data_IF_896093347503
#
_entry.id   IF_896093347503
#
_cell.length_a   1.000
_cell.length_b   1.000
_cell.length_c   1.000
_cell.angle_alpha   90.00
_cell.angle_beta   90.00
_cell.angle_gamma   90.00
#
_symmetry.space_group_name_H-M   'P 1'
#
loop_
_entity.id
_entity.type
_entity.pdbx_description
1 polymer ?
#
# COMPACT_ATOMS: atom_id res chain seq x y z
N UNK A 1 -53.77 45.67 -16.42
CA UNK A 1 -54.94 45.04 -16.89
C UNK A 1 -54.96 44.26 -17.38
N UNK A 2 -55.39 43.01 -17.05
CA UNK A 2 -55.77 42.06 -17.06
C UNK A 2 -56.78 41.41 -18.92
N UNK A 3 -55.37 40.96 -19.94
CA UNK A 3 -55.63 41.09 -21.17
C UNK A 3 -56.75 39.67 -21.02
N UNK A 4 -58.43 40.36 -21.74
CA UNK A 4 -58.90 39.13 -21.78
C UNK A 4 -58.67 38.33 -23.03
N UNK A 5 -58.54 37.21 -23.20
CA UNK A 5 -58.10 36.50 -24.63
C UNK A 5 -59.73 36.52 -25.47
N UNK A 6 -60.21 37.38 -25.84
CA UNK A 6 -61.20 36.61 -27.07
C UNK A 6 -60.97 35.64 -28.14
N UNK A 7 -61.77 34.52 -28.30
CA UNK A 7 -61.07 33.56 -29.12
C UNK A 7 -62.03 34.03 -30.50
N UNK A 8 -61.55 34.61 -31.27
CA UNK A 8 -61.96 34.74 -32.62
C UNK A 8 -60.88 33.96 -33.41
N UNK A 9 -61.89 32.62 -34.23
CA UNK A 9 -61.11 32.21 -34.89
C UNK A 9 -60.33 32.51 -36.43
N UNK A 10 -59.32 32.25 -36.37
CA UNK A 10 -58.38 32.26 -37.32
C UNK A 10 -57.11 31.62 -37.57
N UNK A 11 -56.95 30.37 -38.53
CA UNK A 11 -56.57 30.11 -39.54
C UNK A 11 -54.87 28.97 -39.39
N UNK A 12 -54.81 28.05 -39.52
CA UNK A 12 -54.50 26.93 -39.10
C UNK A 12 -52.94 26.65 -39.75
N UNK A 13 -52.62 27.82 -39.92
CA UNK A 13 -50.88 27.60 -40.80
C UNK A 13 -49.97 28.24 -40.08
N UNK A 14 -50.10 29.12 -39.14
CA UNK A 14 -48.68 30.15 -38.07
C UNK A 14 -48.59 29.02 -37.10
N UNK A 15 -47.12 28.92 -36.24
CA UNK A 15 -46.69 28.61 -35.09
C UNK A 15 -47.50 29.87 -33.93
N UNK A 16 -47.56 29.37 -32.77
CA UNK A 16 -48.05 30.54 -31.95
C UNK A 16 -47.07 31.63 -31.70
N UNK A 17 -47.08 32.84 -31.67
CA UNK A 17 -46.21 33.85 -31.30
C UNK A 17 -45.22 33.46 -30.20
N UNK A 18 -43.85 33.81 -30.61
CA UNK A 18 -42.54 33.57 -29.43
C UNK A 18 -43.61 33.74 -28.28
N UNK A 19 -43.76 35.34 -28.05
CA UNK A 19 -44.08 36.04 -26.99
C UNK A 19 -45.69 35.13 -26.10
N UNK A 20 -46.14 33.94 -26.47
CA UNK A 20 -47.49 33.29 -25.91
C UNK A 20 -46.24 32.33 -25.05
N UNK A 21 -45.17 31.52 -26.11
CA UNK A 21 -44.47 30.53 -25.34
C UNK A 21 -44.01 31.02 -23.96
N UNK A 22 -43.02 32.46 -24.11
CA UNK A 22 -42.14 33.02 -23.38
C UNK A 22 -43.21 33.09 -21.59
N UNK A 23 -44.31 33.74 -22.00
CA UNK A 23 -45.34 34.18 -21.04
C UNK A 23 -45.54 33.20 -20.55
N UNK A 24 -45.84 31.88 -20.89
CA UNK A 24 -46.32 30.34 -20.42
C UNK A 24 -44.99 29.46 -20.10
N UNK A 25 -43.64 29.46 -19.95
CA UNK A 25 -42.61 29.05 -20.23
C UNK A 25 -42.12 29.08 -18.37
N UNK A 26 -41.44 28.18 -17.47
CA UNK A 26 -41.08 28.59 -16.43
C UNK A 26 -39.35 29.21 -16.54
N UNK A 27 -39.12 29.67 -17.45
CA UNK A 27 -37.50 30.00 -17.80
C UNK A 27 -37.88 31.64 -17.01
N UNK A 28 -37.11 31.63 -16.06
CA UNK A 28 -37.42 33.30 -14.92
C UNK A 28 -36.57 34.34 -15.73
N UNK A 29 -37.37 35.45 -16.38
CA UNK A 29 -36.69 36.76 -17.06
C UNK A 29 -37.14 36.34 -18.71
N UNK A 30 -37.40 35.13 -19.10
CA UNK A 30 -38.01 35.10 -20.47
C UNK A 30 -39.25 35.68 -20.66
N UNK A 31 -40.40 35.89 -20.07
CA UNK A 31 -40.91 36.96 -20.26
C UNK A 31 -41.35 38.33 -20.58
N UNK A 32 -40.09 38.81 -19.40
CA UNK A 32 -39.74 40.12 -19.09
C UNK A 32 -38.46 40.59 -21.03
N UNK A 33 -38.42 39.70 -21.43
CA UNK A 33 -37.20 39.79 -22.42
C UNK A 33 -38.36 40.00 -23.80
N UNK A 34 -39.42 39.68 -23.67
CA UNK A 34 -40.83 39.40 -24.86
C UNK A 34 -42.11 40.05 -24.61
N UNK A 35 -41.87 40.74 -24.33
CA UNK A 35 -43.21 41.68 -23.57
C UNK A 35 -43.28 42.81 -24.41
N UNK A 36 -44.46 43.33 -24.98
CA UNK A 36 -45.04 43.91 -26.12
C UNK A 36 -45.23 45.60 -25.84
N UNK A 37 -44.11 45.80 -24.71
CA UNK A 37 -43.66 47.20 -24.58
C UNK A 37 -42.59 47.99 -25.83
N UNK A 38 -43.43 49.08 -26.02
CA UNK A 38 -42.10 50.04 -27.13
C UNK A 38 -40.84 50.48 -26.68
N UNK A 39 -40.71 50.32 -24.90
CA UNK A 39 -39.30 50.64 -24.38
C UNK A 39 -38.22 49.63 -24.65
N UNK A 40 -36.90 50.15 -25.22
CA UNK A 40 -36.24 48.97 -25.60
C UNK A 40 -35.26 49.08 -24.75
N UNK A 41 -35.00 49.53 -23.97
CA UNK A 41 -34.04 49.71 -22.57
C UNK A 41 -34.11 49.16 -21.51
N UNK A 42 -35.25 48.59 -21.22
CA UNK A 42 -35.88 47.76 -20.12
C UNK A 42 -35.37 46.35 -20.86
N UNK A 43 -36.20 46.38 -21.86
CA UNK A 43 -35.79 44.80 -22.57
C UNK A 43 -34.19 44.12 -22.83
N UNK A 44 -33.48 45.74 -22.99
CA UNK A 44 -31.90 45.03 -23.05
C UNK A 44 -31.17 44.56 -21.93
N UNK A 45 -32.02 45.69 -21.05
CA UNK A 45 -31.35 45.25 -19.32
C UNK A 45 -32.14 43.73 -18.97
N UNK A 46 -32.94 43.39 -18.82
CA UNK A 46 -33.59 42.14 -18.86
C UNK A 46 -32.63 41.15 -19.75
N UNK A 47 -32.34 41.35 -20.95
CA UNK A 47 -31.93 40.56 -21.57
C UNK A 47 -30.37 40.51 -21.19
N UNK A 48 -29.73 41.39 -20.88
CA UNK A 48 -28.11 41.39 -20.10
C UNK A 48 -28.39 40.79 -19.07
N UNK A 49 -29.40 41.02 -18.35
CA UNK A 49 -29.69 40.41 -16.79
C UNK A 49 -29.39 38.88 -16.88
N UNK A 50 -30.54 38.27 -18.01
CA UNK A 50 -30.83 37.23 -18.23
C UNK A 50 -29.27 36.21 -18.82
N UNK A 51 -28.71 36.40 -19.70
CA UNK A 51 -27.68 36.02 -20.68
C UNK A 51 -26.69 36.15 -19.53
N UNK A 52 -26.40 37.21 -18.57
CA UNK A 52 -25.29 37.39 -17.79
C UNK A 52 -25.31 35.91 -16.63
N UNK A 53 -26.96 35.95 -15.93
CA UNK A 53 -26.80 34.94 -15.17
C UNK A 53 -27.03 33.26 -15.70
N UNK A 54 -27.14 33.31 -17.46
CA UNK A 54 -26.75 31.97 -17.74
C UNK A 54 -25.48 31.81 -18.22
N UNK A 55 -24.86 32.36 -18.53
CA UNK A 55 -22.91 32.50 -18.64
C UNK A 55 -22.85 32.17 -16.99
N UNK A 56 -23.25 32.90 -16.24
CA UNK A 56 -22.34 32.41 -14.58
C UNK A 56 -23.25 30.84 -14.21
N UNK A 57 -24.14 30.65 -14.64
CA UNK A 57 -24.67 29.35 -14.18
C UNK A 57 -24.08 28.35 -15.04
N UNK A 58 -23.85 28.63 -16.48
CA UNK A 58 -22.57 27.19 -17.42
C UNK A 58 -21.33 27.02 -16.97
N UNK A 59 -20.68 28.45 -16.32
CA UNK A 59 -19.52 28.53 -15.97
C UNK A 59 -19.23 27.93 -14.02
N UNK A 60 -20.54 28.18 -13.99
CA UNK A 60 -20.36 27.08 -12.28
C UNK A 60 -20.71 25.55 -12.68
N UNK A 61 -21.59 25.55 -13.19
CA UNK A 61 -21.74 24.18 -13.46
C UNK A 61 -20.69 23.40 -14.31
N UNK A 62 -19.63 24.05 -15.37
CA UNK A 62 -18.62 23.06 -16.18
C UNK A 62 -17.36 23.31 -15.27
N UNK A 63 -17.27 24.39 -14.14
CA UNK A 63 -16.49 24.25 -12.44
C UNK A 63 -17.01 22.83 -11.93
N UNK A 64 -17.76 22.92 -11.73
CA UNK A 64 -18.12 21.53 -10.60
C UNK A 64 -18.54 20.73 -11.39
N UNK A 65 -18.80 20.07 -12.53
CA UNK A 65 -18.07 18.52 -13.39
C UNK A 65 -16.94 18.79 -13.20
N UNK A 66 -15.87 19.43 -13.21
CA UNK A 66 -14.64 19.36 -13.36
C UNK A 66 -13.90 19.11 -12.66
N UNK A 67 -14.11 20.03 -11.09
CA UNK A 67 -13.95 19.05 -9.90
C UNK A 67 -14.27 18.28 -9.36
N UNK A 68 -15.77 17.60 -9.86
CA UNK A 68 -16.54 16.40 -9.73
C UNK A 68 -15.50 15.52 -10.40
N UNK A 69 -15.02 15.57 -11.86
CA UNK A 69 -14.21 14.54 -12.55
C UNK A 69 -12.65 14.40 -12.13
N UNK A 70 -12.24 15.78 -10.89
CA UNK A 70 -10.89 15.50 -10.28
C UNK A 70 -10.96 14.12 -9.36
N UNK A 71 -12.02 13.52 -9.27
CA UNK A 71 -12.37 12.79 -8.00
C UNK A 71 -11.27 13.23 -6.63
N UNK A 72 -11.68 14.55 -5.62
CA UNK A 72 -10.95 14.70 -4.49
C UNK A 72 -11.87 13.74 -3.45
N UNK A 73 -10.64 13.00 -2.69
CA UNK A 73 -11.02 12.62 -1.50
C UNK A 73 -10.83 13.41 -0.14
N UNK A 74 -11.39 12.89 1.01
CA UNK A 74 -10.91 13.69 2.24
C UNK A 74 -10.64 12.11 2.79
N UNK A 75 -9.82 12.52 3.78
CA UNK A 75 -9.79 11.18 4.50
C UNK A 75 -10.46 11.88 5.70
N UNK A 76 -10.94 11.09 7.17
CA UNK A 76 -11.20 11.10 8.11
C UNK A 76 -10.25 10.35 8.93
N UNK A 77 -9.62 10.72 9.93
CA UNK A 77 -8.84 10.00 10.74
C UNK A 77 -9.99 10.05 12.29
N UNK A 78 -9.92 9.00 12.73
CA UNK A 78 -10.66 8.73 14.52
C UNK A 78 -9.73 7.58 14.94
N UNK A 79 -9.57 8.03 16.39
CA UNK A 79 -9.13 7.08 16.90
C UNK A 79 -10.26 6.19 17.99
N UNK A 80 -10.00 4.77 18.04
CA UNK A 80 -11.40 4.08 18.35
C UNK A 80 -10.52 3.14 19.31
N UNK A 81 -10.73 3.35 20.47
CA UNK A 81 -10.09 2.17 21.55
C UNK A 81 -11.23 1.21 21.48
N UNK A 82 -10.79 0.04 21.09
CA UNK A 82 -11.17 -1.75 20.87
C UNK A 82 -11.02 -2.26 22.32
N UNK A 83 -12.19 -3.23 22.91
CA UNK A 83 -11.58 -3.72 24.03
C UNK A 83 -11.37 -5.40 23.58
N UNK A 84 -11.52 -5.27 22.47
CA UNK A 84 -10.59 -7.03 21.96
C UNK A 84 -9.87 -6.18 20.40
N UNK A 85 -8.61 -6.49 20.13
CA UNK A 85 -7.80 -6.98 19.18
C UNK A 85 -6.79 -7.91 18.87
N UNK A 86 -7.02 -8.11 17.84
CA UNK A 86 -6.18 -9.53 17.16
C UNK A 86 -4.76 -8.86 17.01
N UNK A 87 -3.65 -9.59 17.94
CA UNK A 87 -2.31 -9.59 17.83
C UNK A 87 -1.95 -9.45 16.38
N UNK A 88 -1.07 -8.82 15.68
CA UNK A 88 -0.41 -9.05 14.60
C UNK A 88 0.41 -9.89 14.30
N UNK A 89 0.76 -10.51 13.29
CA UNK A 89 1.64 -11.51 12.91
C UNK A 89 2.91 -10.58 12.62
N UNK A 90 4.06 -10.97 13.81
CA UNK A 90 5.25 -10.51 13.85
C UNK A 90 6.27 -11.38 12.55
N UNK A 91 6.87 -10.94 12.15
CA UNK A 91 8.07 -11.81 11.00
C UNK A 91 9.26 -11.18 11.28
N UNK A 92 10.26 -11.82 11.41
CA UNK A 92 11.76 -11.76 11.93
C UNK A 92 12.71 -12.58 11.10
N UNK A 93 13.92 -12.20 10.74
CA UNK A 93 14.87 -12.56 10.01
C UNK A 93 15.84 -12.62 10.63
N UNK A 94 16.89 -13.42 10.59
CA UNK A 94 17.97 -13.19 10.77
C UNK A 94 19.18 -12.14 9.73
N UNK A 95 19.83 -11.28 10.09
CA UNK A 95 20.71 -10.33 9.29
C UNK A 95 21.77 -11.41 8.30
N UNK A 96 22.17 -12.37 9.57
CA UNK A 96 22.73 -13.36 8.40
C UNK A 96 22.25 -14.31 7.66
N UNK A 97 22.07 -13.86 5.95
CA UNK A 97 21.60 -14.80 5.18
C UNK A 97 21.58 -16.48 5.07
N UNK A 98 22.46 -16.79 5.68
CA UNK A 98 23.14 -18.47 5.99
C UNK A 98 24.30 -18.58 6.59
N UNK A 99 23.85 -19.60 7.23
CA UNK A 99 25.17 -20.42 7.94
C UNK A 99 26.63 -20.93 7.36
N UNK A 100 27.22 -19.98 7.48
CA UNK A 100 28.48 -20.63 6.69
C UNK A 100 28.95 -22.29 6.67
N UNK A 101 28.91 -22.68 8.41
CA UNK A 101 29.15 -24.11 8.29
C UNK A 101 27.95 -24.89 7.41
N UNK A 102 26.85 -24.45 7.34
CA UNK A 102 25.81 -25.69 6.45
C UNK A 102 26.50 -25.52 4.77
N UNK A 103 27.10 -24.45 4.71
CA UNK A 103 27.26 -24.20 3.16
C UNK A 103 28.84 -25.35 2.36
N UNK A 104 28.55 -25.90 1.37
CA UNK A 104 28.93 -27.11 0.70
C UNK A 104 29.35 -26.50 -0.03
N UNK A 105 30.45 -27.11 -0.96
CA UNK A 105 31.31 -26.97 -2.31
C UNK A 105 30.71 -26.80 -3.04
N UNK A 106 29.66 -27.43 -3.36
CA UNK A 106 28.60 -27.14 -4.78
C UNK A 106 27.66 -26.19 -4.66
N UNK A 107 27.58 -25.78 -3.10
CA UNK A 107 26.39 -24.43 -3.42
C UNK A 107 27.46 -23.08 -3.22
N UNK A 108 29.09 -23.47 -3.30
CA UNK A 108 29.89 -22.04 -3.28
C UNK A 108 30.15 -22.27 -4.70
N UNK A 109 30.27 -23.33 -5.64
CA UNK A 109 30.54 -23.44 -6.83
C UNK A 109 29.35 -22.35 -7.82
N UNK A 110 27.75 -22.51 -7.77
CA UNK A 110 26.77 -22.31 -8.10
C UNK A 110 26.40 -20.57 -7.42
N UNK A 111 26.59 -20.49 -6.18
CA UNK A 111 26.30 -19.33 -5.64
C UNK A 111 27.15 -18.51 -5.10
N UNK A 112 28.32 -19.01 -5.16
CA UNK A 112 30.01 -18.29 -4.43
C UNK A 112 29.85 -16.91 -5.12
N UNK A 113 29.90 -16.43 -6.01
CA UNK A 113 29.58 -15.22 -6.69
C UNK A 113 28.66 -14.09 -6.16
N UNK A 114 27.33 -14.68 -6.46
CA UNK A 114 26.23 -14.22 -5.82
C UNK A 114 25.91 -13.64 -4.27
N UNK A 115 26.42 -14.71 -3.64
CA UNK A 115 27.00 -14.02 -2.02
C UNK A 115 28.29 -13.41 -1.46
N UNK A 116 28.80 -12.96 -2.89
CA UNK A 116 30.14 -12.13 -2.53
C UNK A 116 31.24 -12.90 -2.15
N UNK A 117 31.69 -13.90 -1.80
CA UNK A 117 32.64 -14.92 -1.35
C UNK A 117 33.27 -15.04 -2.60
N UNK A 118 32.58 -15.40 -3.88
CA UNK A 118 34.02 -15.35 -5.09
C UNK A 118 33.89 -14.35 -5.78
N UNK A 119 34.70 -14.36 -7.03
CA UNK A 119 34.81 -13.21 -7.96
C UNK A 119 34.51 -14.16 -9.19
N UNK A 120 34.34 -13.63 -10.49
CA UNK A 120 33.77 -14.31 -11.70
C UNK A 120 35.28 -15.62 -11.99
N UNK A 121 35.92 -15.49 -11.53
CA UNK A 121 37.26 -16.70 -11.69
C UNK A 121 36.82 -17.86 -10.57
N UNK A 122 35.98 -18.03 -9.82
CA UNK A 122 36.12 -18.90 -8.64
C UNK A 122 37.26 -18.43 -7.80
N UNK A 123 37.74 -17.29 -7.33
CA UNK A 123 38.66 -17.39 -6.45
C UNK A 123 38.19 -16.25 -5.19
N UNK A 124 38.22 -16.52 -3.64
CA UNK A 124 37.81 -15.72 -2.76
C UNK A 124 38.21 -14.51 -2.60
N UNK A 125 37.17 -13.74 -2.34
CA UNK A 125 37.51 -12.18 -2.85
C UNK A 125 37.79 -11.64 -1.23
N UNK A 126 38.33 -10.59 -0.68
CA UNK A 126 38.46 -9.74 0.42
C UNK A 126 39.11 -10.91 1.51
N UNK A 127 39.93 -11.43 0.89
CA UNK A 127 40.64 -12.34 2.22
C UNK A 127 41.55 -11.95 3.17
N UNK A 128 41.98 -10.56 3.23
CA UNK A 128 41.99 -9.66 4.62
C UNK A 128 41.12 -9.11 5.24
N UNK A 129 39.74 -9.81 4.56
CA UNK A 129 38.48 -9.34 5.74
C UNK A 129 37.86 -10.09 6.39
N UNK A 130 38.51 -11.50 6.66
CA UNK A 130 38.16 -12.78 6.90
C UNK A 130 39.11 -13.39 7.95
N UNK A 131 38.35 -13.56 9.12
CA UNK A 131 38.82 -14.16 10.59
C UNK A 131 39.63 -15.73 10.23
N UNK A 132 40.73 -15.52 10.38
CA UNK A 132 41.73 -16.94 9.91
C UNK A 132 40.71 -18.56 9.97
N UNK A 133 40.01 -18.70 10.75
CA UNK A 133 39.55 -19.53 11.15
C UNK A 133 38.54 -20.08 9.75
N UNK A 134 37.85 -18.96 9.47
CA UNK A 134 36.95 -19.14 8.38
C UNK A 134 37.09 -19.39 7.25
N UNK A 135 38.85 -18.48 6.77
CA UNK A 135 39.47 -18.69 5.81
C UNK A 135 39.63 -20.01 5.65
N UNK A 136 40.47 -21.12 6.24
CA UNK A 136 40.63 -21.98 6.25
C UNK A 136 39.63 -23.14 5.71
N UNK A 137 38.48 -22.78 6.34
CA UNK A 137 37.42 -23.67 6.02
C UNK A 137 37.12 -22.97 4.59
N UNK A 138 37.03 -21.75 4.28
CA UNK A 138 36.65 -21.48 2.89
C UNK A 138 37.30 -21.83 1.96
N UNK A 139 39.10 -22.02 1.99
CA UNK A 139 39.98 -22.32 1.29
C UNK A 139 39.47 -23.93 0.58
N UNK A 140 38.94 -24.72 1.95
CA UNK A 140 38.82 -26.07 1.53
C UNK A 140 37.64 -26.11 0.72
N UNK A 141 36.64 -25.71 0.81
CA UNK A 141 35.06 -25.06 0.06
C UNK A 141 35.28 -24.60 -0.96
N UNK A 142 36.28 -23.92 -1.77
CA UNK A 142 36.60 -23.00 -2.47
C UNK A 142 37.59 -23.48 -3.36
N UNK A 143 38.55 -24.77 -3.19
CA UNK A 143 39.05 -25.46 -4.38
C UNK A 143 38.32 -26.17 -5.17
N UNK A 144 38.57 -26.13 -6.55
CA UNK A 144 37.62 -26.85 -7.93
C UNK A 144 38.40 -27.80 -8.45
N UNK A 145 39.60 -28.19 -7.88
CA UNK A 145 40.08 -28.89 -8.62
C UNK A 145 39.53 -30.26 -8.56
N UNK A 146 39.53 -30.92 -10.16
CA UNK A 146 39.01 -32.15 -9.95
C UNK A 146 36.96 -32.29 -9.50
N UNK A 147 36.55 -31.34 -9.35
CA UNK A 147 35.45 -30.93 -8.71
C UNK A 147 34.39 -31.29 -10.35
N UNK A 148 33.93 -32.28 -9.63
CA UNK A 148 31.93 -32.38 -10.27
C UNK A 148 30.85 -31.58 -10.29
N UNK A 149 29.95 -30.74 -10.75
CA UNK A 149 29.07 -29.93 -10.23
C UNK A 149 28.31 -30.65 -10.13
N UNK A 150 27.17 -30.94 -9.14
CA UNK A 150 25.66 -31.34 -8.64
C UNK A 150 24.68 -30.42 -9.35
N UNK A 151 23.12 -30.91 -9.52
CA UNK A 151 22.57 -30.05 -9.48
C UNK A 151 21.91 -28.85 -8.20
N UNK A 152 21.44 -27.99 -8.75
CA UNK A 152 21.46 -27.13 -7.56
C UNK A 152 20.26 -26.01 -7.80
N UNK A 153 19.67 -25.92 -6.38
CA UNK A 153 18.47 -25.28 -6.74
C UNK A 153 18.75 -24.46 -5.36
N UNK A 154 18.09 -23.05 -5.64
CA UNK A 154 18.43 -22.06 -5.00
C UNK A 154 17.47 -22.08 -3.33
N UNK A 155 15.93 -22.70 -3.89
CA UNK A 155 14.96 -22.87 -2.71
C UNK A 155 15.62 -23.58 -1.39
N UNK A 156 16.17 -25.11 -1.90
CA UNK A 156 16.81 -26.02 -1.11
C UNK A 156 18.09 -25.42 -0.58
N UNK A 157 18.91 -24.82 -1.09
CA UNK A 157 20.14 -23.65 -0.94
C UNK A 157 19.51 -22.98 0.81
N UNK A 158 18.58 -21.83 0.49
CA UNK A 158 18.19 -21.21 1.54
C UNK A 158 17.26 -22.05 2.75
N UNK A 159 16.65 -23.10 2.59
CA UNK A 159 15.94 -24.20 3.05
C UNK A 159 16.64 -24.95 4.59
N UNK A 160 17.95 -25.35 3.62
CA UNK A 160 19.13 -26.01 4.59
C UNK A 160 19.99 -25.36 5.15
N UNK A 161 20.46 -24.18 3.86
CA UNK A 161 21.72 -23.09 5.08
C UNK A 161 21.12 -21.87 5.86
N UNK A 162 19.70 -21.62 5.81
CA UNK A 162 18.62 -20.60 6.45
C UNK A 162 19.06 -21.05 7.65
N UNK A 163 18.94 -19.72 8.89
CA UNK A 163 19.12 -20.31 10.35
C UNK A 163 17.47 -21.03 10.78
N UNK A 164 17.89 -21.94 11.35
CA UNK A 164 16.57 -22.63 11.99
C UNK A 164 16.19 -21.75 13.24
N UNK A 165 14.87 -21.82 13.75
CA UNK A 165 14.26 -20.97 14.78
C UNK A 165 14.45 -21.71 15.90
N UNK A 166 14.98 -23.46 15.94
CA UNK A 166 15.06 -24.35 16.99
C UNK A 166 16.29 -23.57 17.98
N UNK A 167 17.52 -23.46 16.48
CA UNK A 167 18.91 -23.06 17.25
C UNK A 167 18.64 -21.29 17.47
N UNK A 168 17.48 -20.13 17.45
CA UNK A 168 17.65 -18.96 17.52
C UNK A 168 16.88 -18.72 18.94
N UNK A 169 15.66 -19.45 18.78
CA UNK A 169 14.82 -19.27 20.05
C UNK A 169 15.18 -19.74 21.30
N UNK A 170 15.73 -18.74 22.12
CA UNK A 170 16.03 -18.75 23.32
C UNK A 170 15.14 -19.09 24.48
N UNK A 171 14.41 -18.54 24.56
CA UNK A 171 13.14 -18.36 25.35
C UNK A 171 11.76 -17.25 24.47
N UNK A 172 10.56 -17.70 24.63
CA UNK A 172 9.36 -17.47 23.97
C UNK A 172 8.15 -17.48 24.91
N UNK A 173 7.27 -15.92 25.35
CA UNK A 173 6.26 -15.78 25.87
C UNK A 173 5.68 -14.77 25.25
N UNK A 174 3.91 -15.56 25.27
CA UNK A 174 3.09 -14.87 24.39
C UNK A 174 1.82 -14.88 25.53
N UNK A 175 1.76 -13.80 26.31
CA UNK A 175 0.23 -13.52 27.02
C UNK A 175 0.92 -14.41 28.26
N UNK A 176 1.65 -14.60 28.71
CA UNK A 176 2.19 -15.32 30.00
C UNK A 176 2.39 -16.87 29.64
N UNK A 177 2.45 -17.04 28.90
CA UNK A 177 2.21 -18.18 28.18
C UNK A 177 3.75 -18.73 27.34
N UNK A 178 4.11 -20.09 27.87
CA UNK A 178 5.42 -20.18 27.03
C UNK A 178 5.48 -20.34 25.23
N UNK A 179 5.46 -20.12 24.43
CA UNK A 179 5.53 -20.66 22.61
C UNK A 179 6.91 -21.47 22.46
N UNK A 180 6.31 -22.26 21.18
CA UNK A 180 7.89 -23.17 21.13
C UNK A 180 7.76 -22.80 19.68
N UNK A 181 9.38 -23.62 18.74
CA UNK A 181 9.00 -23.17 17.52
C UNK A 181 8.35 -23.55 16.33
N UNK A 182 7.38 -24.90 17.35
CA UNK A 182 6.11 -25.02 16.19
C UNK A 182 5.37 -24.19 16.39
N UNK A 183 5.28 -23.25 17.06
CA UNK A 183 4.05 -21.92 16.54
C UNK A 183 4.36 -21.19 15.47
N UNK A 184 5.67 -21.57 15.25
CA UNK A 184 6.31 -20.39 14.08
C UNK A 184 6.66 -21.14 12.82
N UNK A 185 5.80 -20.06 11.73
CA UNK A 185 6.00 -20.59 10.45
C UNK A 185 7.28 -20.12 9.25
N UNK A 186 7.42 -20.77 8.80
CA UNK A 186 8.55 -20.76 7.47
C UNK A 186 7.78 -20.32 6.70
N UNK A 187 8.42 -18.79 6.19
CA UNK A 187 8.06 -18.11 5.24
C UNK A 187 8.71 -17.38 4.02
N UNK A 188 8.87 -18.41 2.77
CA UNK A 188 9.82 -17.61 1.85
C UNK A 188 9.44 -16.29 1.65
N UNK A 189 9.71 -15.20 1.24
CA UNK A 189 9.13 -13.69 0.78
C UNK A 189 10.38 -13.60 -0.16
N UNK A 190 10.17 -14.08 -1.33
CA UNK A 190 10.69 -13.88 -3.01
C UNK A 190 10.47 -12.70 -3.13
N UNK A 191 9.68 -11.31 -2.19
CA UNK A 191 9.60 -10.11 -2.77
C UNK A 191 10.25 -9.16 -1.74
N UNK A 192 11.02 -9.13 -0.59
CA UNK A 192 11.75 -8.31 0.14
C UNK A 192 13.21 -8.21 -0.48
N UNK A 193 13.38 -8.28 -2.21
CA UNK A 193 14.16 -7.85 -2.85
C UNK A 193 14.11 -5.98 -3.18
N UNK A 194 12.92 -5.29 -2.90
CA UNK A 194 12.90 -4.14 -3.42
C UNK A 194 13.11 -3.04 -2.28
N UNK A 195 13.19 -3.33 -0.87
CA UNK A 195 13.60 -2.62 -0.02
C UNK A 195 15.19 -2.68 1.23
N UNK A 196 15.55 -3.45 0.42
CA UNK A 196 16.69 -3.71 1.39
C UNK A 196 17.63 -3.95 0.93
N UNK A 197 18.10 -4.09 -0.79
CA UNK A 197 19.14 -3.75 -1.38
C UNK A 197 20.13 -5.32 -1.60
N UNK A 198 19.44 -5.96 -0.75
CA UNK A 198 20.67 -7.12 -0.69
C UNK A 198 19.73 -8.28 -1.67
N UNK A 199 20.68 -9.36 -2.26
CA UNK A 199 20.15 -10.30 -2.65
C UNK A 199 20.48 -12.21 -1.99
N UNK A 200 19.32 -11.82 -1.09
CA UNK A 200 18.45 -13.02 -0.58
C UNK A 200 17.46 -13.32 -0.36
N UNK A 201 17.22 -14.65 -1.05
CA UNK A 201 15.78 -14.86 -0.51
C UNK A 201 15.66 -15.12 1.43
N UNK A 202 15.09 -14.14 1.93
CA UNK A 202 14.84 -14.17 3.57
C UNK A 202 13.89 -15.43 3.58
N UNK A 203 14.28 -16.49 4.38
CA UNK A 203 13.82 -17.41 5.14
C UNK A 203 13.07 -16.64 6.30
N UNK A 204 12.05 -16.07 6.51
CA UNK A 204 10.90 -15.65 7.74
C UNK A 204 10.28 -16.05 8.32
N UNK A 205 10.45 -15.82 9.56
CA UNK A 205 9.61 -16.81 10.62
C UNK A 205 7.88 -15.87 11.47
N UNK A 206 7.02 -16.35 11.00
CA UNK A 206 5.75 -15.30 11.24
C UNK A 206 4.90 -16.25 12.35
N UNK A 207 4.72 -15.62 13.53
CA UNK A 207 4.17 -16.74 14.58
C UNK A 207 2.93 -16.04 14.31
N UNK A 208 1.93 -16.98 13.93
CA UNK A 208 -0.12 -16.72 13.62
C UNK A 208 -0.04 -17.62 14.58
N UNK A 209 -0.86 -16.92 15.25
CA UNK A 209 -1.87 -17.36 16.82
C UNK A 209 -3.19 -16.31 16.75
N UNK A 210 -4.16 -17.11 15.81
CA UNK A 210 -5.67 -16.50 16.24
C UNK A 210 -5.62 -16.37 17.43
N UNK A 211 -4.86 -15.52 17.81
CA UNK A 211 -5.72 -15.05 19.60
C UNK A 211 -6.41 -13.47 19.79
N UNK A 212 -7.72 -13.36 20.32
CA UNK A 212 -8.44 -12.40 20.60
C UNK A 212 -7.80 -12.13 21.93
N UNK A 213 -7.29 -10.64 21.99
CA UNK A 213 -6.84 -9.78 23.35
C UNK A 213 -8.05 -9.22 23.49
N UNK A 214 -7.96 -9.40 25.37
CA UNK A 214 -9.45 -8.50 26.25
C UNK A 214 -8.22 -7.46 26.76
N UNK A 215 -8.42 -6.54 26.32
CA UNK A 215 -8.28 -4.92 26.88
C UNK A 215 -8.53 -4.60 28.33
N UNK A 216 -8.67 -5.72 29.08
CA UNK A 216 -9.04 -5.69 31.21
C UNK A 216 -8.03 -6.03 31.49
N UNK A 217 -7.11 -6.50 31.19
CA UNK A 217 -5.90 -6.75 31.50
C UNK A 217 -4.48 -5.56 30.70
N UNK A 218 -4.33 -4.75 31.26
CA UNK A 218 -3.12 -4.30 30.41
C UNK A 218 -2.05 -5.04 30.64
N UNK A 219 -2.00 -6.21 30.14
CA UNK A 219 -0.43 -7.23 29.73
C UNK A 219 -0.28 -6.64 28.57
N UNK A 220 0.43 -5.62 28.45
CA UNK A 220 1.47 -5.94 26.97
C UNK A 220 1.59 -7.13 26.72
N UNK A 221 0.95 -7.51 25.38
CA UNK A 221 1.12 -8.81 24.75
C UNK A 221 2.53 -8.62 24.59
N UNK A 222 3.84 -8.77 25.04
CA UNK A 222 4.93 -8.97 24.69
C UNK A 222 5.47 -10.08 24.74
N UNK A 223 5.61 -10.02 23.02
CA UNK A 223 6.23 -11.18 22.42
C UNK A 223 7.72 -11.07 22.86
N UNK A 224 8.41 -11.87 24.02
CA UNK A 224 9.59 -11.65 24.46
C UNK A 224 10.55 -13.01 23.81
N UNK A 225 11.16 -12.46 22.87
CA UNK A 225 12.23 -13.06 22.08
C UNK A 225 14.01 -12.90 22.24
N UNK A 226 14.43 -13.69 22.71
CA UNK A 226 15.47 -14.02 23.60
C UNK A 226 16.49 -14.51 21.99
N UNK A 227 17.02 -14.06 21.12
CA UNK A 227 17.70 -14.31 20.03
C UNK A 227 19.22 -14.03 20.05
N UNK A 228 19.75 -15.12 19.66
CA UNK A 228 21.69 -15.23 19.90
C UNK A 228 22.22 -14.12 18.92
N UNK A 229 21.16 -13.09 18.37
CA UNK A 229 22.21 -11.80 17.50
C UNK A 229 21.21 -10.34 18.13
N UNK A 230 20.23 -10.98 18.34
CA UNK A 230 19.02 -9.68 18.26
C UNK A 230 18.13 -9.46 19.49
N UNK A 231 18.13 -8.36 20.96
CA UNK A 231 17.34 -8.38 22.06
C UNK A 231 16.62 -7.34 20.92
N UNK A 232 15.43 -8.06 20.92
CA UNK A 232 14.22 -7.32 20.56
C UNK A 232 13.09 -6.93 21.81
N UNK A 233 13.71 -5.24 22.56
CA UNK A 233 12.58 -5.53 23.84
C UNK A 233 11.54 -4.69 22.67
N UNK A 234 10.32 -4.95 22.65
CA UNK A 234 9.18 -3.72 22.35
C UNK A 234 9.50 -2.71 23.60
N UNK A 235 9.29 -1.65 22.80
CA UNK A 235 9.43 -0.49 23.62
C UNK A 235 8.23 0.00 24.37
N UNK A 236 8.66 0.39 25.20
CA UNK A 236 7.46 1.01 26.42
C UNK A 236 6.52 1.88 25.50
N UNK A 237 4.94 1.39 25.56
CA UNK A 237 3.87 2.30 25.28
C UNK A 237 3.78 3.10 26.42
N UNK A 238 4.66 4.18 26.75
CA UNK A 238 4.19 5.06 27.45
C UNK A 238 3.05 6.47 27.02
N UNK A 239 2.03 6.22 27.61
CA UNK A 239 0.43 7.54 27.41
C UNK A 239 1.49 8.77 27.73
N UNK A 240 1.52 9.06 26.35
CA UNK A 240 0.90 10.55 26.85
C UNK A 240 0.25 11.66 27.45
#
# INVERSE_FOLDING_TARGET
MDLKVETEEMDSEQPPPIEVFAHRSTLHGISHIFTYERFCIKRCLWLVVFLGSLTFLLYVCVDRIHFYLEYPHVTKLDEVTTPIMTFPAVTFCNLNAFRFSRVTRNDLYHAGELLALLNQRYEIRDVHLVEESVLESLKVKADFHNFKPRSFNMWEFYDRTGHDINDMLLSCHFHGTECRPEDFKVVSLFFQKIRWGDSAALQNTAMSHDSETSGEHRDCSVLSLELELLSYTCANWEPL
#
